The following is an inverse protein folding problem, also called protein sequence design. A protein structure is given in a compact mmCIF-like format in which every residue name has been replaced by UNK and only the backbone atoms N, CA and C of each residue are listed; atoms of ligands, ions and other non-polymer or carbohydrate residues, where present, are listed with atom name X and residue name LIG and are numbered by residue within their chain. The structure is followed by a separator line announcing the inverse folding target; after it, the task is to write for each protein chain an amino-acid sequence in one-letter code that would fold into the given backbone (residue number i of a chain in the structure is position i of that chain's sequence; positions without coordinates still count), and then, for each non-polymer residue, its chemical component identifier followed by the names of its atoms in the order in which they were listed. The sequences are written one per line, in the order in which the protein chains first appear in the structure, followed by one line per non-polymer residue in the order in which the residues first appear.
data_IF_067581572528
#
_entry.id   IF_067581572528
#
_cell.length_a   1.000
_cell.length_b   1.000
_cell.length_c   1.000
_cell.angle_alpha   90.00
_cell.angle_beta   90.00
_cell.angle_gamma   90.00
#
_symmetry.space_group_name_H-M   'P 1'
#
loop_
_entity.id
_entity.type
_entity.pdbx_description
1 polymer ?
#
# COMPACT_ATOMS: atom_id res chain seq x y z
N UNK A 1 37.96 -50.92 24.64
CA UNK A 1 36.94 -50.09 23.61
C UNK A 1 35.83 -49.95 24.62
N UNK A 2 35.34 -49.05 24.55
CA UNK A 2 33.94 -47.74 24.73
C UNK A 2 34.16 -47.05 24.09
N UNK A 3 33.18 -46.03 23.34
CA UNK A 3 32.90 -44.84 22.33
C UNK A 3 33.08 -43.51 22.89
N UNK A 4 33.27 -42.54 22.45
CA UNK A 4 33.12 -41.16 22.36
C UNK A 4 31.92 -40.65 23.02
N UNK A 5 31.98 -39.59 24.07
CA UNK A 5 30.68 -38.48 24.42
C UNK A 5 30.08 -37.82 23.52
N UNK A 6 29.60 -37.90 22.49
CA UNK A 6 29.19 -36.89 21.57
C UNK A 6 28.03 -35.54 22.64
N UNK A 7 28.83 -34.09 22.17
CA UNK A 7 28.03 -32.85 22.32
C UNK A 7 27.23 -32.49 21.57
N UNK A 8 26.09 -32.24 21.69
CA UNK A 8 25.32 -31.54 20.56
C UNK A 8 25.73 -30.18 19.96
N UNK A 9 26.23 -30.10 18.83
CA UNK A 9 26.24 -28.58 18.61
C UNK A 9 25.63 -27.76 18.45
N UNK A 10 25.51 -26.70 19.45
CA UNK A 10 24.36 -25.65 18.77
C UNK A 10 24.96 -24.81 17.65
N UNK A 11 24.77 -25.15 16.76
CA UNK A 11 24.33 -24.18 15.38
C UNK A 11 24.01 -22.97 15.20
N UNK A 12 24.57 -21.86 15.93
CA UNK A 12 24.11 -19.98 16.07
C UNK A 12 24.33 -19.96 14.57
N UNK A 13 23.79 -19.52 13.85
CA UNK A 13 23.18 -18.66 13.10
C UNK A 13 22.72 -17.28 13.13
N UNK A 14 23.85 -16.66 13.06
CA UNK A 14 23.55 -15.07 13.02
C UNK A 14 23.93 -14.59 11.52
N UNK A 15 22.71 -14.25 11.51
CA UNK A 15 22.20 -13.54 9.92
C UNK A 15 21.52 -12.65 9.75
N UNK A 16 22.27 -11.10 10.14
CA UNK A 16 22.04 -9.65 9.93
C UNK A 16 20.90 -9.48 8.76
N UNK A 17 19.79 -8.90 9.84
CA UNK A 17 18.83 -7.70 8.99
C UNK A 17 19.33 -6.45 9.34
N UNK A 18 20.72 -6.22 8.67
CA UNK A 18 21.15 -4.81 8.68
C UNK A 18 21.99 -4.52 7.44
N UNK A 19 20.81 -3.69 6.11
CA UNK A 19 21.66 -2.68 5.18
C UNK A 19 20.50 -2.38 4.12
N UNK A 20 19.49 -1.77 4.49
CA UNK A 20 19.00 -0.86 2.90
C UNK A 20 18.94 0.71 3.43
N UNK A 21 19.99 1.14 4.22
CA UNK A 21 19.61 2.58 3.82
C UNK A 21 21.21 3.30 3.89
N UNK A 22 21.60 3.40 2.47
CA UNK A 22 22.76 4.64 2.57
C UNK A 22 23.17 4.81 0.81
N UNK A 23 22.49 5.33 0.10
CA UNK A 23 23.21 6.07 -1.07
C UNK A 23 22.06 7.06 -2.08
N UNK A 24 21.89 8.37 -1.40
CA UNK A 24 21.40 9.02 -2.37
C UNK A 24 21.28 11.22 -1.72
N UNK A 25 22.10 11.08 -1.79
CA UNK A 25 22.62 12.51 -1.37
C UNK A 25 24.30 12.98 -2.36
N UNK A 26 24.78 13.51 -3.09
CA UNK A 26 24.07 14.68 -3.31
C UNK A 26 25.22 15.50 -4.39
N UNK A 27 25.46 16.21 -5.44
CA UNK A 27 26.39 17.05 -6.34
C UNK A 27 25.19 17.68 -7.49
N UNK A 28 24.74 18.51 -7.96
CA UNK A 28 24.74 20.05 -8.43
C UNK A 28 25.23 20.47 -9.41
N UNK A 29 25.48 21.08 -10.45
CA UNK A 29 24.75 22.36 -10.39
C UNK A 29 23.89 22.64 -12.09
N UNK A 30 22.97 23.31 -12.24
CA UNK A 30 22.89 24.99 -11.91
C UNK A 30 21.38 25.36 -12.32
N UNK A 31 21.43 26.25 -11.48
CA UNK A 31 20.34 27.73 -12.23
C UNK A 31 18.99 27.36 -13.00
N UNK A 32 18.04 27.67 -12.09
CA UNK A 32 16.67 28.74 -12.26
C UNK A 32 16.12 28.99 -10.70
N UNK A 33 16.43 30.56 -10.10
CA UNK A 33 14.69 30.98 -9.35
C UNK A 33 13.52 30.82 -9.88
N UNK A 34 12.56 30.49 -9.03
CA UNK A 34 11.32 30.84 -8.89
C UNK A 34 10.29 30.22 -8.09
N UNK A 35 10.14 31.28 -6.68
CA UNK A 35 8.74 31.21 -6.25
C UNK A 35 8.40 30.12 -5.53
N UNK A 36 8.60 30.43 -3.73
CA UNK A 36 7.28 29.36 -3.23
C UNK A 36 6.34 30.09 -3.71
N UNK A 37 4.63 29.29 -3.85
CA UNK A 37 3.87 29.93 -4.20
C UNK A 37 2.65 28.65 -3.58
N UNK A 38 1.38 28.89 -3.33
CA UNK A 38 0.77 27.75 -2.50
C UNK A 38 0.27 26.69 -2.92
N UNK A 39 0.19 25.19 -2.09
CA UNK A 39 -0.37 24.22 -2.86
C UNK A 39 -0.63 24.17 -3.88
N UNK A 40 -0.36 23.59 -4.97
CA UNK A 40 -0.50 23.42 -6.19
C UNK A 40 -1.92 22.16 -5.96
N UNK A 41 -2.84 22.80 -6.11
CA UNK A 41 -4.03 21.82 -6.74
C UNK A 41 -3.55 21.21 -8.02
N UNK A 42 -3.07 19.64 -7.99
CA UNK A 42 -2.45 18.42 -8.89
C UNK A 42 -3.93 19.10 -9.72
N UNK A 43 -3.85 19.82 -11.17
CA UNK A 43 -4.14 19.85 -12.06
C UNK A 43 -4.24 17.97 -12.43
N UNK A 44 -5.37 17.51 -12.84
CA UNK A 44 -5.93 15.64 -13.31
C UNK A 44 -4.89 16.38 -14.55
N UNK A 45 -4.08 15.34 -14.25
CA UNK A 45 -3.21 15.37 -15.31
C UNK A 45 -3.51 14.97 -17.08
N UNK A 46 -3.81 15.77 -18.09
CA UNK A 46 -4.16 15.43 -19.33
C UNK A 46 -4.02 14.00 -19.30
N UNK A 47 -5.27 13.64 -19.65
CA UNK A 47 -5.40 12.06 -20.43
C UNK A 47 -5.15 11.98 -21.69
N UNK A 48 -4.43 10.93 -22.29
CA UNK A 48 -4.63 9.93 -23.57
C UNK A 48 -5.45 10.79 -24.30
N UNK A 49 -5.20 10.89 -25.74
CA UNK A 49 -6.34 11.32 -26.33
C UNK A 49 -6.08 9.81 -27.39
N UNK A 50 -5.60 8.87 -26.98
CA UNK A 50 -5.50 7.24 -28.08
C UNK A 50 -6.05 5.97 -27.17
N UNK A 51 -6.20 5.29 -27.35
CA UNK A 51 -6.95 3.80 -26.85
C UNK A 51 -5.89 3.56 -25.95
N UNK A 52 -4.93 3.18 -27.05
CA UNK A 52 -3.77 2.58 -26.10
C UNK A 52 -3.31 3.06 -25.03
N UNK A 53 -2.98 4.98 -25.30
CA UNK A 53 -2.44 5.68 -24.15
C UNK A 53 -3.29 5.55 -23.20
N UNK A 54 -4.80 5.59 -23.12
CA UNK A 54 -6.08 5.11 -21.65
C UNK A 54 -5.85 4.02 -21.55
N UNK A 55 -5.11 3.21 -21.93
CA UNK A 55 -5.26 1.67 -21.34
C UNK A 55 -4.08 1.14 -20.51
N UNK A 56 -2.67 1.74 -21.08
CA UNK A 56 -1.31 1.64 -20.71
C UNK A 56 -2.01 2.84 -19.05
N UNK A 57 -2.53 3.59 -19.11
CA UNK A 57 -2.93 4.16 -18.14
C UNK A 57 -3.97 3.85 -16.97
N UNK A 58 -4.60 3.23 -17.37
CA UNK A 58 -5.87 2.20 -16.45
C UNK A 58 -4.55 1.00 -15.94
N UNK A 59 -3.86 0.72 -16.68
CA UNK A 59 -3.21 -0.85 -16.50
C UNK A 59 -1.98 -0.19 -15.08
N UNK A 60 -1.46 1.09 -15.12
CA UNK A 60 -0.41 1.90 -14.29
C UNK A 60 -1.69 1.85 -13.12
N UNK A 61 -2.91 1.96 -12.63
CA UNK A 61 -3.42 2.42 -11.75
C UNK A 61 -4.56 1.32 -10.99
N UNK A 62 -5.00 0.56 -12.28
CA UNK A 62 -4.75 -1.33 -11.55
C UNK A 62 -3.39 -1.72 -10.84
N UNK A 63 -2.47 -1.76 -11.45
CA UNK A 63 -1.23 -2.06 -10.41
C UNK A 63 -1.02 -1.20 -9.15
N UNK A 64 -1.16 -0.21 -9.57
CA UNK A 64 -0.77 0.71 -7.75
C UNK A 64 -2.12 0.10 -6.92
N UNK A 65 -3.06 -0.15 -7.16
CA UNK A 65 -4.54 -0.67 -6.34
C UNK A 65 -4.15 -1.94 -6.06
N UNK A 66 -3.32 -3.06 -6.98
CA UNK A 66 -3.33 -4.30 -6.12
C UNK A 66 -1.66 -4.10 -5.57
N UNK A 67 -1.35 -3.17 -5.26
CA UNK A 67 0.38 -3.00 -4.26
C UNK A 67 -0.68 -2.55 -2.96
N UNK A 68 -1.46 -1.74 -3.38
CA UNK A 68 -2.36 -0.82 -2.26
C UNK A 68 -2.66 -2.24 -1.60
N UNK A 69 -3.32 -3.21 -2.13
CA UNK A 69 -4.12 -4.14 -1.37
C UNK A 69 -2.98 -5.28 -0.61
N UNK A 70 -2.22 -5.61 -1.41
CA UNK A 70 -1.02 -6.01 -0.39
C UNK A 70 -0.59 -5.55 0.75
N UNK A 71 -0.12 -3.88 0.74
CA UNK A 71 0.12 -3.55 1.78
C UNK A 71 -0.79 -3.05 2.93
N UNK A 72 -2.16 -3.37 2.68
CA UNK A 72 -3.43 -3.32 3.59
C UNK A 72 -3.31 -4.48 4.71
N UNK A 73 -3.38 -5.45 3.68
CA UNK A 73 -3.43 -6.65 3.60
C UNK A 73 -2.13 -7.07 5.04
N UNK A 74 -0.84 -6.45 4.47
CA UNK A 74 -0.05 -6.59 5.65
C UNK A 74 -0.15 -6.19 6.84
N UNK A 75 -0.62 -4.93 6.88
CA UNK A 75 -1.21 -4.17 7.96
C UNK A 75 -1.57 -4.48 8.72
N UNK A 76 -2.79 -5.55 8.19
CA UNK A 76 -4.00 -6.41 9.03
C UNK A 76 -3.58 -7.17 9.40
N UNK A 77 -2.72 -7.88 8.96
CA UNK A 77 -2.21 -9.46 9.33
C UNK A 77 -0.91 -8.84 11.13
N UNK A 78 -0.42 -7.96 10.94
CA UNK A 78 0.16 -7.16 11.73
C UNK A 78 -0.49 -6.67 12.95
N UNK A 79 -2.28 -6.07 12.58
CA UNK A 79 -2.50 -5.66 13.44
C UNK A 79 -3.22 -7.10 14.21
N UNK A 80 -3.62 -8.18 13.76
CA UNK A 80 -4.39 -9.60 14.20
C UNK A 80 -2.97 -9.86 15.47
N UNK A 81 -1.45 -10.05 14.84
CA UNK A 81 -0.72 -10.21 15.53
C UNK A 81 -0.82 -9.61 17.13
N UNK A 82 -0.41 -8.30 16.92
CA UNK A 82 -0.25 -7.65 17.61
C UNK A 82 -1.64 -7.38 19.09
N UNK A 83 -3.08 -7.40 18.25
CA UNK A 83 -4.16 -7.83 18.81
C UNK A 83 -4.33 -9.29 19.73
N UNK A 84 -3.34 -10.17 19.00
CA UNK A 84 -3.01 -11.43 20.04
C UNK A 84 -2.28 -11.57 20.98
N UNK A 85 -1.66 -10.88 20.70
CA UNK A 85 -0.07 -10.40 21.83
C UNK A 85 -0.69 -9.57 23.41
N UNK A 86 -2.12 -8.59 22.87
CA UNK A 86 -2.49 -7.94 24.35
C UNK A 86 -3.69 -9.14 24.90
N UNK A 87 -4.08 -9.77 23.90
CA UNK A 87 -4.57 -10.84 24.75
C UNK A 87 -4.80 -12.11 25.50
N UNK A 88 -2.85 -12.39 25.07
CA UNK A 88 -2.21 -13.06 26.07
C UNK A 88 -2.03 -12.24 27.16
N UNK A 89 -1.02 -11.33 27.46
CA UNK A 89 -1.10 -10.30 28.20
C UNK A 89 -1.98 -9.78 29.27
N UNK A 90 -3.33 -9.88 28.70
CA UNK A 90 -4.75 -9.66 29.45
C UNK A 90 -5.00 -11.11 30.55
N UNK A 91 -4.85 -12.01 29.43
CA UNK A 91 -5.32 -13.51 30.14
C UNK A 91 -3.94 -14.05 31.27
N UNK A 92 -2.85 -13.78 31.05
CA UNK A 92 -1.54 -14.04 31.90
C UNK A 92 -1.53 -12.98 32.81
N UNK A 93 -2.47 -12.12 33.41
CA UNK A 93 -1.74 -10.79 34.25
C UNK A 93 -1.05 -10.97 34.50
N UNK A 94 0.17 -10.73 33.48
CA UNK A 94 1.08 -10.24 33.53
C UNK A 94 1.28 -8.69 33.70
N UNK A 95 1.61 -8.15 35.02
CA UNK A 95 0.82 -6.71 34.93
C UNK A 95 2.96 -6.03 34.81
N UNK A 96 2.79 -5.86 33.29
CA UNK A 96 3.43 -4.99 33.04
C UNK A 96 3.25 -3.62 32.38
N UNK A 97 3.05 -3.09 33.17
CA UNK A 97 2.08 -2.04 32.47
C UNK A 97 2.56 -0.99 31.40
N UNK A 98 4.03 -0.94 31.00
CA UNK A 98 4.45 -0.48 30.23
C UNK A 98 4.59 -1.32 29.13
N UNK A 99 5.04 -2.29 29.11
CA UNK A 99 4.98 -3.21 27.79
C UNK A 99 3.40 -3.21 26.76
N UNK A 100 2.50 -3.54 27.95
CA UNK A 100 0.86 -3.40 27.34
C UNK A 100 0.28 -1.97 26.74
N UNK A 101 1.08 -0.81 27.41
CA UNK A 101 0.88 0.39 27.03
C UNK A 101 1.56 0.55 25.31
N UNK A 102 2.61 -0.14 25.33
CA UNK A 102 3.56 0.00 24.11
C UNK A 102 2.78 -0.63 22.91
N UNK A 103 2.50 -1.98 23.07
CA UNK A 103 1.61 -2.83 22.64
C UNK A 103 0.25 -1.63 21.74
N UNK A 104 -0.24 -1.22 22.48
CA UNK A 104 -1.68 -0.60 22.51
C UNK A 104 -0.94 0.35 21.61
N UNK A 105 -0.11 1.30 21.47
CA UNK A 105 0.63 2.23 20.93
C UNK A 105 0.65 2.21 19.24
N UNK A 106 1.48 0.80 19.83
CA UNK A 106 1.86 0.35 18.38
C UNK A 106 0.76 -0.50 17.39
N UNK A 107 -0.66 -0.79 18.47
CA UNK A 107 -1.62 -1.27 17.43
C UNK A 107 -2.18 -0.09 17.19
N UNK A 108 -2.23 0.77 17.66
CA UNK A 108 -3.11 1.80 17.17
C UNK A 108 -2.10 2.69 15.85
N UNK A 109 -0.74 2.59 16.01
CA UNK A 109 -0.08 3.00 14.87
C UNK A 109 -0.31 2.58 13.48
N UNK A 110 -0.78 1.10 13.43
CA UNK A 110 -0.36 0.17 12.40
C UNK A 110 -1.83 0.68 11.90
N UNK A 111 -2.64 0.38 12.85
CA UNK A 111 -4.18 0.79 12.25
C UNK A 111 -4.46 2.52 11.82
N UNK A 112 -3.69 3.31 11.89
CA UNK A 112 -3.24 4.66 11.36
C UNK A 112 -2.77 4.21 10.00
N UNK A 113 -1.06 4.06 9.98
CA UNK A 113 -0.38 3.60 8.82
C UNK A 113 -1.61 2.86 7.51
N UNK A 114 -2.58 1.85 8.25
CA UNK A 114 -3.86 1.62 7.48
C UNK A 114 -4.62 2.41 6.97
N UNK A 115 -5.18 2.82 7.61
CA UNK A 115 -6.06 3.94 7.11
C UNK A 115 -5.20 5.14 6.15
N UNK A 116 -4.05 5.55 6.61
CA UNK A 116 -3.65 6.37 5.21
C UNK A 116 -3.40 5.78 3.84
N UNK A 117 -3.75 4.58 3.63
CA UNK A 117 -3.24 4.29 2.13
C UNK A 117 -5.06 4.35 1.47
N UNK A 118 -6.19 5.01 2.49
CA UNK A 118 -7.83 4.48 2.03
C UNK A 118 -7.74 6.05 1.38
N UNK A 119 -6.50 7.21 0.97
CA UNK A 119 -6.98 8.29 0.18
C UNK A 119 -6.24 8.13 -1.36
N UNK A 120 -5.20 6.82 -1.48
CA UNK A 120 -4.82 6.86 -2.07
C UNK A 120 -5.36 5.69 -2.85
N UNK A 121 -6.26 4.79 -2.66
CA UNK A 121 -6.69 3.47 -3.21
C UNK A 121 -8.26 4.88 -3.47
N UNK A 122 -9.01 5.39 -2.87
CA UNK A 122 -9.71 6.27 -3.14
C UNK A 122 -9.44 7.42 -4.35
N UNK A 123 -8.14 7.81 -5.05
CA UNK A 123 -7.29 8.36 -5.80
C UNK A 123 -7.49 7.69 -6.75
N UNK A 124 -6.74 6.23 -7.00
CA UNK A 124 -6.41 5.41 -7.83
C UNK A 124 -7.72 4.93 -8.64
N UNK A 125 -8.90 4.70 -7.51
CA UNK A 125 -9.90 4.72 -8.19
C UNK A 125 -11.08 5.34 -8.98
N UNK A 126 -10.84 6.99 -8.27
CA UNK A 126 -11.16 8.30 -9.12
C UNK A 126 -10.39 7.84 -10.52
N UNK A 127 -9.39 8.08 -10.52
CA UNK A 127 -8.79 8.22 -12.12
C UNK A 127 -9.08 6.89 -12.65
N UNK A 128 -9.48 5.62 -12.51
CA UNK A 128 -9.89 4.76 -13.36
C UNK A 128 -11.37 4.93 -13.91
N UNK A 129 -12.16 5.71 -13.04
CA UNK A 129 -13.42 5.93 -13.31
C UNK A 129 -13.39 7.19 -14.69
N UNK A 130 -12.45 8.21 -14.13
CA UNK A 130 -12.17 8.97 -15.30
C UNK A 130 -11.86 8.42 -16.78
N UNK A 131 -10.31 7.75 -16.80
CA UNK A 131 -9.99 6.70 -17.63
C UNK A 131 -11.18 6.39 -18.50
N UNK A 132 -11.90 5.14 -17.29
CA UNK A 132 -13.89 4.73 -18.06
C UNK A 132 -14.03 5.55 -19.09
N UNK A 133 -14.61 6.75 -18.06
CA UNK A 133 -15.36 7.96 -18.93
C UNK A 133 -14.99 8.13 -20.66
N UNK A 134 -13.45 8.89 -20.16
CA UNK A 134 -12.63 9.70 -21.80
C UNK A 134 -12.27 8.28 -22.38
N UNK A 135 -12.59 6.85 -22.21
CA UNK A 135 -12.27 5.85 -22.90
C UNK A 135 -13.93 5.51 -24.04
N UNK A 136 -15.46 5.75 -23.51
CA UNK A 136 -16.44 6.37 -23.55
C UNK A 136 -16.99 6.70 -24.45
N UNK A 137 -15.79 7.77 -24.17
CA UNK A 137 -16.21 9.01 -25.24
C UNK A 137 -15.76 9.03 -26.27
N UNK A 138 -14.26 8.54 -26.46
CA UNK A 138 -13.59 7.95 -27.85
C UNK A 138 -14.04 7.14 -28.45
N UNK A 139 -14.44 5.75 -27.92
CA UNK A 139 -15.20 4.70 -28.78
C UNK A 139 -16.71 5.03 -29.68
N UNK A 140 -17.24 6.27 -28.49
CA UNK A 140 -18.44 6.81 -29.32
C UNK A 140 -18.33 7.88 -30.31
N UNK A 141 -16.85 8.26 -30.15
CA UNK A 141 -16.47 9.40 -31.08
C UNK A 141 -16.34 8.62 -32.73
N UNK A 142 -15.37 7.30 -32.08
CA UNK A 142 -15.29 6.21 -33.25
C UNK A 142 -16.53 5.66 -34.41
N UNK A 143 -17.51 5.81 -33.70
CA UNK A 143 -18.80 5.03 -33.99
C UNK A 143 -18.54 3.15 -33.37
N UNK A 144 -17.72 2.87 -32.07
CA UNK A 144 -17.49 1.84 -31.60
C UNK A 144 -18.27 1.76 -30.12
N UNK A 145 -19.13 0.81 -29.98
CA UNK A 145 -20.21 0.19 -29.24
C UNK A 145 -19.58 -0.23 -27.89
N UNK A 146 -20.28 1.31 -26.78
CA UNK A 146 -19.17 0.67 -25.96
C UNK A 146 -19.39 -0.06 -25.16
N UNK A 147 -18.51 -1.23 -25.44
CA UNK A 147 -18.17 -2.46 -24.09
C UNK A 147 -17.74 -2.22 -22.85
N UNK A 148 -17.02 -1.14 -22.62
CA UNK A 148 -16.26 -0.27 -22.27
C UNK A 148 -16.43 -0.47 -20.67
N UNK A 149 -17.74 0.37 -20.60
CA UNK A 149 -17.56 0.56 -19.26
C UNK A 149 -18.28 -0.52 -18.40
N UNK A 150 -18.88 -2.13 -18.83
CA UNK A 150 -18.89 -3.01 -17.56
C UNK A 150 -17.52 -3.20 -17.40
N UNK A 151 -16.70 -3.37 -18.39
CA UNK A 151 -15.35 -3.93 -17.71
C UNK A 151 -14.69 -3.14 -16.79
N UNK A 152 -15.18 -1.40 -16.67
CA UNK A 152 -14.50 -0.59 -15.73
C UNK A 152 -15.37 -0.69 -14.38
N UNK A 153 -16.76 -1.55 -14.62
CA UNK A 153 -17.34 -1.66 -13.14
C UNK A 153 -16.99 -2.84 -12.36
N UNK A 154 -16.42 -3.21 -12.96
CA UNK A 154 -15.74 -4.78 -12.66
C UNK A 154 -15.09 -4.35 -11.50
N UNK A 155 -13.51 -2.89 -11.48
CA UNK A 155 -12.55 -3.25 -11.08
C UNK A 155 -12.63 -1.91 -9.94
N UNK A 156 -13.82 -1.44 -9.80
CA UNK A 156 -14.41 -0.36 -8.98
C UNK A 156 -14.84 -1.40 -7.11
N UNK A 157 -14.35 -2.58 -7.34
CA UNK A 157 -14.68 -3.33 -6.14
C UNK A 157 -14.48 -2.78 -5.09
N UNK A 158 -15.49 -1.87 -4.73
CA UNK A 158 -15.80 -0.81 -3.36
C UNK A 158 -15.87 -1.91 -2.41
N UNK A 159 -17.51 -3.31 -2.41
CA UNK A 159 -17.39 -3.89 -1.20
C UNK A 159 -16.13 -4.44 -0.67
N UNK A 160 -14.79 -4.60 -1.31
CA UNK A 160 -14.03 -5.10 -1.16
C UNK A 160 -13.01 -4.56 -0.15
N UNK A 161 -12.57 -3.68 -0.68
CA UNK A 161 -11.88 -2.13 0.07
C UNK A 161 -12.56 -1.60 1.32
N UNK A 162 -13.83 -1.67 1.61
CA UNK A 162 -15.01 -1.35 2.98
C UNK A 162 -14.22 -2.78 3.91
N UNK A 163 -14.32 -3.90 2.84
CA UNK A 163 -13.83 -4.58 4.17
C UNK A 163 -12.31 -4.86 4.50
N UNK A 164 -11.69 -4.23 3.67
CA UNK A 164 -10.10 -4.04 3.48
C UNK A 164 -9.53 -3.35 5.38
N UNK A 165 -10.25 -2.38 5.11
CA UNK A 165 -10.12 -1.16 6.04
C UNK A 165 -11.00 -1.17 7.41
N UNK A 166 -12.34 -2.43 7.56
CA UNK A 166 -12.89 -2.60 8.57
C UNK A 166 -12.33 -3.52 9.94
N UNK A 167 -11.07 -3.61 9.53
CA UNK A 167 -10.37 -4.73 10.57
C UNK A 167 -9.75 -4.12 11.58
#
# INVERSE_FOLDING_TARGET
MSPESEKPQRTGSMGSLKSLVSSLRKVSTSGSQKSDGPSKQLLPDELPHTREGLEARLNYHLGELDRLRKLVYQRNDEIKEISYRLQIHQRTREEVPRSLQKLKELLDNVRQQRNSYAHFVDYHRGEIRRIGQRREELDLSQGIQPATKDMYKAFEREAEWVQLFSV
#
